data_IF_052284994298
#
_entry.id   IF_052284994298
#
_cell.length_a   1.000
_cell.length_b   1.000
_cell.length_c   1.000
_cell.angle_alpha   90.00
_cell.angle_beta   90.00
_cell.angle_gamma   90.00
#
_symmetry.space_group_name_H-M   'P 1'
#
loop_
_entity.id
_entity.type
_entity.pdbx_description
1 polymer ?
#
# COMPACT_ATOMS: atom_id res chain seq x y z
N UNK A 1 -8.39 -13.84 -11.24
CA UNK A 1 -7.08 -13.37 -10.91
C UNK A 1 -7.89 -12.26 -10.18
N UNK A 2 -7.31 -11.71 -9.08
CA UNK A 2 -6.97 -10.73 -8.18
C UNK A 2 -6.65 -9.53 -9.09
N UNK A 3 -7.27 -8.34 -9.12
CA UNK A 3 -7.07 -7.06 -9.51
C UNK A 3 -5.91 -6.16 -9.14
N UNK A 4 -5.24 -5.80 -9.70
CA UNK A 4 -4.05 -4.87 -9.34
C UNK A 4 -4.52 -3.46 -10.01
N UNK A 5 -4.71 -2.30 -9.33
CA UNK A 5 -4.69 -0.73 -9.98
C UNK A 5 -3.57 -0.41 -9.43
N UNK A 6 -2.99 0.32 -10.48
CA UNK A 6 -1.44 1.63 -10.38
C UNK A 6 -2.42 3.15 -10.17
N UNK A 7 -2.49 3.83 -8.91
CA UNK A 7 -2.96 5.07 -8.75
C UNK A 7 -1.97 6.27 -8.78
N UNK A 8 -2.37 7.16 -9.23
CA UNK A 8 -1.22 8.13 -9.72
C UNK A 8 -2.36 9.48 -8.81
N UNK A 9 -3.88 9.11 -8.82
CA UNK A 9 -4.96 10.61 -8.09
C UNK A 9 -5.60 9.16 -7.64
N UNK A 10 -6.61 10.20 -6.32
CA UNK A 10 -7.42 9.59 -5.52
C UNK A 10 -7.97 8.33 -6.19
N UNK A 11 -8.40 7.16 -5.11
CA UNK A 11 -9.43 5.88 -6.25
C UNK A 11 -10.42 6.52 -5.53
N UNK A 12 -11.46 6.24 -6.49
CA UNK A 12 -12.70 6.27 -6.43
C UNK A 12 -13.75 4.78 -5.08
N UNK A 13 -14.38 5.47 -4.52
CA UNK A 13 -14.80 4.57 -3.18
C UNK A 13 -15.50 3.04 -3.59
N UNK A 14 -16.12 3.44 -4.92
CA UNK A 14 -16.49 2.25 -5.55
C UNK A 14 -15.77 0.93 -5.55
N UNK A 15 -14.71 1.78 -6.57
CA UNK A 15 -13.65 0.99 -6.71
C UNK A 15 -12.43 0.65 -5.67
N UNK A 16 -12.46 0.96 -4.75
CA UNK A 16 -11.61 0.37 -3.46
C UNK A 16 -13.07 -0.64 -2.83
N UNK A 17 -13.82 -0.41 -2.61
CA UNK A 17 -14.83 -1.59 -2.08
C UNK A 17 -14.66 -2.69 -2.76
N UNK A 18 -15.03 -2.62 -4.07
CA UNK A 18 -14.75 -3.68 -5.10
C UNK A 18 -13.08 -4.52 -4.57
N UNK A 19 -12.49 -3.78 -4.32
CA UNK A 19 -11.07 -4.10 -4.34
C UNK A 19 -10.75 -4.86 -3.33
N UNK A 20 -11.18 -4.31 -1.74
CA UNK A 20 -11.06 -4.86 -0.44
C UNK A 20 -11.95 -6.12 -0.58
N UNK A 21 -13.49 -6.37 -1.16
CA UNK A 21 -13.95 -7.34 -1.29
C UNK A 21 -13.97 -8.65 -1.83
N UNK A 22 -12.70 -8.23 -2.99
CA UNK A 22 -12.11 -9.47 -3.62
C UNK A 22 -11.24 -10.56 -3.10
N UNK A 23 -10.05 -9.83 -2.24
CA UNK A 23 -9.45 -11.01 -1.56
C UNK A 23 -9.49 -10.96 -0.59
N UNK A 24 -9.83 -9.83 0.34
CA UNK A 24 -10.04 -9.95 2.42
C UNK A 24 -10.81 -9.76 2.62
N UNK A 25 -12.24 -8.82 2.15
CA UNK A 25 -13.21 -8.16 2.83
C UNK A 25 -12.94 -7.35 3.45
N UNK A 26 -12.51 -7.17 4.79
CA UNK A 26 -11.76 -6.20 5.96
C UNK A 26 -10.41 -5.36 5.33
N UNK A 27 -10.01 -5.71 4.42
CA UNK A 27 -8.69 -4.92 4.03
C UNK A 27 -8.19 -5.23 2.51
N UNK A 28 -7.48 -4.22 2.28
CA UNK A 28 -6.77 -4.47 0.86
C UNK A 28 -5.19 -4.19 0.94
N UNK A 29 -4.25 -5.10 0.03
CA UNK A 29 -2.86 -4.96 -0.19
C UNK A 29 -2.44 -3.96 -0.67
N UNK A 30 -1.64 -3.30 -0.61
CA UNK A 30 -1.05 -2.50 -1.69
C UNK A 30 0.58 -1.68 -1.40
N UNK A 31 1.18 -1.22 -2.44
CA UNK A 31 2.71 -0.87 -2.19
C UNK A 31 2.80 0.42 -2.77
N UNK A 32 3.73 1.25 -1.63
CA UNK A 32 3.84 2.61 -2.40
C UNK A 32 5.26 2.44 -2.66
N UNK A 33 5.15 3.52 -3.92
CA UNK A 33 6.63 4.28 -4.45
C UNK A 33 6.76 5.64 -3.68
N UNK A 34 7.28 5.59 -2.78
CA UNK A 34 7.97 6.72 -2.00
C UNK A 34 8.53 8.06 -2.60
N UNK A 35 9.03 7.38 -3.57
CA UNK A 35 9.49 8.81 -4.29
C UNK A 35 8.88 9.27 -5.82
N UNK A 36 7.80 8.40 -6.68
CA UNK A 36 7.41 8.88 -7.38
C UNK A 36 5.35 9.19 -6.84
N UNK A 37 5.56 8.81 -5.85
CA UNK A 37 4.37 9.31 -4.84
C UNK A 37 3.02 8.24 -5.56
N UNK A 38 2.76 7.20 -5.81
CA UNK A 38 1.61 6.59 -6.63
C UNK A 38 1.98 4.98 -5.70
N UNK A 39 0.50 4.37 -5.82
CA UNK A 39 0.59 2.98 -5.50
C UNK A 39 -0.02 2.14 -6.32
N UNK A 40 0.37 0.39 -6.01
CA UNK A 40 -0.45 -0.06 -6.45
C UNK A 40 -1.01 -0.86 -5.52
N UNK A 41 -2.32 -1.05 -5.97
CA UNK A 41 -3.63 -1.19 -4.38
C UNK A 41 -3.99 -2.85 -5.46
N UNK A 42 -4.87 -3.27 -3.85
CA UNK A 42 -4.89 -4.60 -4.12
C UNK A 42 -4.54 -6.13 -4.80
N UNK A 43 -4.55 -6.90 -5.10
CA UNK A 43 -4.06 -8.60 -5.30
C UNK A 43 -4.13 -9.24 -4.04
N UNK A 44 -3.19 -10.39 -3.81
CA UNK A 44 -3.53 -11.40 -3.25
C UNK A 44 -2.31 -11.45 -2.58
N UNK A 45 -0.88 -10.74 -2.97
CA UNK A 45 0.86 -10.49 -2.08
C UNK A 45 1.15 -9.40 -2.92
N UNK A 46 1.64 -8.59 -1.89
CA UNK A 46 2.28 -7.86 -2.15
C UNK A 46 3.60 -7.57 -3.19
N UNK A 47 3.87 -8.58 -3.05
CA UNK A 47 4.85 -8.97 -4.16
C UNK A 47 4.10 -9.03 -5.81
N UNK A 48 3.11 -8.79 -5.78
CA UNK A 48 2.62 -8.86 -7.08
C UNK A 48 2.47 -7.14 -7.73
N UNK A 49 1.77 -6.70 -6.54
CA UNK A 49 1.94 -5.29 -6.72
C UNK A 49 3.42 -4.46 -6.90
N UNK A 50 4.18 -4.83 -6.40
CA UNK A 50 5.54 -5.02 -6.55
C UNK A 50 6.17 -4.86 -7.82
N UNK A 51 6.13 -6.08 -8.14
CA UNK A 51 6.51 -6.29 -9.54
C UNK A 51 5.67 -5.09 -10.90
N UNK A 52 4.38 -4.72 -10.49
CA UNK A 52 3.66 -3.89 -11.28
C UNK A 52 4.59 -2.23 -11.65
N UNK A 53 4.47 -2.29 -10.13
CA UNK A 53 5.25 -1.22 -9.76
C UNK A 53 6.91 -0.66 -10.74
N UNK A 54 7.09 -1.88 -10.44
CA UNK A 54 8.78 -2.08 -11.01
C UNK A 54 8.65 -2.27 -12.95
N UNK A 55 7.35 -2.74 -13.21
CA UNK A 55 7.44 -3.07 -14.74
C UNK A 55 7.03 -1.37 -15.09
N UNK A 56 6.61 -0.60 -14.29
CA UNK A 56 6.22 1.06 -14.74
C UNK A 56 6.91 2.11 -14.57
N UNK A 57 8.31 1.22 -14.29
CA UNK A 57 9.64 2.62 -13.77
C UNK A 57 10.02 2.81 -12.37
N UNK A 58 8.95 2.14 -11.42
CA UNK A 58 9.36 2.13 -9.98
C UNK A 58 10.68 1.78 -10.18
N UNK A 59 11.51 2.03 -8.64
CA UNK A 59 13.23 1.16 -8.15
C UNK A 59 12.75 0.56 -7.12
N UNK A 60 13.35 -0.72 -6.97
CA UNK A 60 12.96 -1.20 -5.29
C UNK A 60 13.53 -0.76 -4.51
N UNK A 61 14.02 0.20 -4.54
CA UNK A 61 14.31 1.04 -3.31
C UNK A 61 13.54 1.57 -2.80
N UNK A 62 12.59 1.97 -3.51
CA UNK A 62 11.29 2.70 -2.61
C UNK A 62 10.47 2.79 -2.62
N UNK A 63 10.08 0.98 -3.04
CA UNK A 63 8.55 0.20 -2.87
C UNK A 63 8.39 0.05 -1.74
N UNK A 64 7.72 0.42 -0.62
CA UNK A 64 7.08 -0.35 0.78
C UNK A 64 5.59 -1.08 0.72
N UNK A 65 5.49 -1.54 1.59
CA UNK A 65 4.30 -2.53 1.77
C UNK A 65 3.58 -2.32 2.66
N UNK A 66 2.07 -2.17 2.47
CA UNK A 66 1.64 -2.23 3.60
C UNK A 66 -0.48 -2.80 3.39
N UNK A 67 -0.69 -2.67 4.33
CA UNK A 67 -2.45 -3.14 4.48
C UNK A 67 -3.52 -1.70 4.65
N UNK A 68 -4.56 -1.75 4.01
CA UNK A 68 -5.26 -0.70 4.44
C UNK A 68 -7.01 -1.54 4.62
N UNK A 69 -7.44 -0.77 5.68
CA UNK A 69 -8.05 -1.34 6.78
C UNK A 69 -9.92 -0.27 6.67
N UNK A 70 -10.62 -0.02 5.78
CA UNK A 70 -11.50 0.86 5.88
C UNK A 70 -12.33 0.74 6.99
N UNK A 71 -12.77 2.14 7.42
CA UNK A 71 -13.44 2.08 8.86
C UNK A 71 -12.71 1.83 10.17
N UNK A 72 -11.38 1.95 10.22
CA UNK A 72 -10.72 2.22 11.14
C UNK A 72 -9.98 3.48 11.61
N UNK A 73 -10.52 4.56 10.84
CA UNK A 73 -10.34 6.07 11.10
C UNK A 73 -8.30 6.39 10.54
N UNK A 74 -8.08 7.46 10.94
CA UNK A 74 -7.03 8.08 10.42
C UNK A 74 -5.49 6.94 11.18
N UNK A 75 -5.49 6.45 12.63
CA UNK A 75 -5.26 6.00 13.13
C UNK A 75 -4.55 4.74 13.23
N UNK A 76 -6.13 4.22 12.72
CA UNK A 76 -5.64 2.24 12.66
C UNK A 76 -5.81 1.78 11.26
N UNK A 77 -6.31 2.88 10.14
CA UNK A 77 -6.44 2.08 8.81
C UNK A 77 -5.34 1.57 8.09
N UNK A 78 -4.16 2.43 8.57
CA UNK A 78 -2.62 1.69 7.88
C UNK A 78 -1.67 0.59 9.00
N UNK A 79 -1.53 -0.85 8.16
CA UNK A 79 -0.70 -1.43 8.97
C UNK A 79 0.75 -1.32 7.84
N UNK A 80 1.55 -1.23 8.27
CA UNK A 80 2.95 -1.27 7.85
C UNK A 80 3.57 -2.52 7.44
N UNK A 81 3.10 -3.29 7.32
CA UNK A 81 3.62 -4.48 7.52
C UNK A 81 3.25 -5.78 5.69
N UNK A 82 4.48 -5.98 5.53
CA UNK A 82 4.92 -6.78 4.12
C UNK A 82 6.09 -7.48 3.96
N UNK A 83 6.07 -8.75 3.54
CA UNK A 83 7.16 -9.60 3.41
C UNK A 83 8.26 -8.50 2.53
N UNK A 84 7.68 -7.62 1.74
CA UNK A 84 8.79 -7.20 0.91
C UNK A 84 9.39 -6.12 1.45
N UNK A 85 8.93 -5.88 2.77
CA UNK A 85 9.22 -4.66 3.27
C UNK A 85 10.83 -5.33 3.65
N UNK A 86 11.16 -6.27 4.21
CA UNK A 86 12.57 -7.46 4.98
C UNK A 86 13.88 -6.89 4.07
N UNK A 87 14.42 -6.29 4.38
CA UNK A 87 15.64 -5.13 3.48
C UNK A 87 16.62 -4.90 4.42
N UNK A 88 17.89 -5.96 4.79
CA UNK A 88 18.08 -5.46 5.89
C UNK A 88 19.27 -4.55 5.18
N UNK A 89 20.09 -4.75 3.85
CA UNK A 89 20.78 -3.39 3.26
C UNK A 89 20.29 -2.24 3.41
N UNK A 90 19.01 -1.92 3.57
CA UNK A 90 18.06 -0.70 3.46
C UNK A 90 17.68 -0.14 5.13
N UNK A 91 18.26 -1.08 5.52
CA UNK A 91 18.54 -0.78 7.34
C UNK A 91 17.08 -1.74 7.98
N UNK A 92 16.02 -2.15 7.30
CA UNK A 92 14.71 -2.61 7.88
C UNK A 92 14.45 -4.04 8.01
N UNK A 93 15.07 -4.50 8.63
CA UNK A 93 15.24 -5.85 9.18
C UNK A 93 13.52 -6.92 9.69
N UNK A 94 12.78 -6.23 9.56
CA UNK A 94 11.62 -6.63 9.85
C UNK A 94 10.73 -6.33 9.15
N UNK A 95 9.32 -7.19 9.15
CA UNK A 95 8.32 -7.07 7.92
C UNK A 95 7.62 -5.78 8.34
N UNK A 96 7.59 -5.30 9.47
CA UNK A 96 7.07 -3.64 9.49
C UNK A 96 8.23 -2.79 9.17
N UNK A 97 7.85 -1.44 8.82
CA UNK A 97 8.29 -0.26 8.30
C UNK A 97 8.80 0.55 9.67
N UNK A 98 10.24 0.24 10.11
CA UNK A 98 10.83 0.67 11.42
C UNK A 98 10.86 2.05 11.20
N UNK A 99 11.32 2.84 10.51
CA UNK A 99 11.39 4.25 10.55
C UNK A 99 10.51 5.22 10.53
N UNK A 100 10.32 6.17 11.56
CA UNK A 100 9.54 6.49 11.45
C UNK A 100 8.95 7.66 10.26
N UNK A 101 9.93 8.35 9.90
CA UNK A 101 9.75 9.32 8.98
C UNK A 101 9.22 8.77 7.72
N UNK A 102 10.01 6.89 7.39
CA UNK A 102 8.88 6.33 6.15
C UNK A 102 7.92 6.18 6.63
N UNK A 103 7.56 5.84 7.38
CA UNK A 103 6.31 5.78 7.75
C UNK A 103 4.97 6.77 7.32
N UNK A 104 5.64 7.88 7.92
CA UNK A 104 4.83 8.89 7.76
C UNK A 104 4.33 9.56 6.08
N UNK A 105 5.94 9.16 5.15
CA UNK A 105 5.64 9.22 3.91
C UNK A 105 4.80 8.51 2.97
N UNK A 106 4.43 7.26 3.89
CA UNK A 106 3.62 6.22 3.20
C UNK A 106 2.12 6.54 3.36
N UNK A 107 2.46 7.48 4.85
CA UNK A 107 0.74 7.32 5.18
C UNK A 107 0.49 8.65 4.48
N UNK A 108 0.98 9.78 4.18
CA UNK A 108 0.64 11.04 3.60
C UNK A 108 -0.06 10.71 2.25
N UNK A 109 1.23 9.44 1.29
CA UNK A 109 0.37 9.25 0.47
C UNK A 109 -0.63 8.16 0.44
N UNK A 110 -0.74 7.83 0.95
CA UNK A 110 -1.95 6.62 1.62
C UNK A 110 -3.19 7.80 1.63
N UNK A 111 -3.36 8.55 2.45
CA UNK A 111 -4.64 9.23 2.79
C UNK A 111 -4.75 10.32 1.27
N UNK A 112 -3.62 10.59 0.53
CA UNK A 112 -4.06 11.55 -0.46
C UNK A 112 -4.75 10.36 -1.88
N UNK A 113 -4.02 9.03 -1.60
CA UNK A 113 -4.28 8.13 -2.91
C UNK A 113 -5.55 7.26 -2.66
N UNK A 114 -5.62 7.03 -1.43
CA UNK A 114 -6.39 5.61 -1.24
C UNK A 114 -8.02 6.56 -0.24
N UNK A 115 -7.37 6.64 0.63
CA UNK A 115 -8.37 7.18 1.77
C UNK A 115 -7.84 8.04 3.75
N UNK A 116 -8.42 7.79 4.50
CA UNK A 116 -8.04 8.49 6.06
C UNK A 116 -8.88 7.71 6.99
N UNK A 117 -9.00 6.24 6.33
CA UNK A 117 -9.93 5.19 6.86
C UNK A 117 -11.31 5.41 7.35
N UNK A 118 -12.38 5.94 5.96
CA UNK A 118 -13.41 5.97 5.97
C UNK A 118 -13.87 4.48 6.16
N UNK A 119 -15.20 4.42 6.44
CA UNK A 119 -16.53 3.66 6.24
C UNK A 119 -16.41 3.31 4.69
N UNK A 120 -16.59 1.80 4.33
CA UNK A 120 -16.87 1.88 2.79
C UNK A 120 -18.33 1.89 2.65
#
# INVERSE_FOLDING_TARGET
>A
MAEIKILTEKIDKRELKRLVEQCFKDMVKYVVDIRQKRIAIGGELHADAEQLLLESGSEQKDIWGANYYPGKGESGCIEYTALINIRPSSGNSSMEVIDNNLQEKIREITFELIGKGEGL
#
